data_IF_454485119702
#
_entry.id   IF_454485119702
#
_cell.length_a   1.000
_cell.length_b   1.000
_cell.length_c   1.000
_cell.angle_alpha   90.00
_cell.angle_beta   90.00
_cell.angle_gamma   90.00
#
_symmetry.space_group_name_H-M   'P 1'
#
loop_
_entity.id
_entity.type
_entity.pdbx_description
1 polymer ?
#
# COMPACT_ATOMS: atom_id res chain seq x y z
N UNK A 1 22.01 -25.42 -6.57
CA UNK A 1 21.63 -24.70 -7.47
C UNK A 1 20.38 -25.91 -7.70
N UNK A 2 21.33 -27.02 -8.51
CA UNK A 2 20.47 -28.13 -9.06
C UNK A 2 18.71 -28.71 -7.79
N UNK A 3 19.25 -28.74 -6.50
CA UNK A 3 18.27 -29.22 -5.70
C UNK A 3 17.00 -28.14 -5.69
N UNK A 4 17.37 -26.67 -6.24
CA UNK A 4 16.58 -25.47 -5.80
C UNK A 4 15.41 -26.02 -7.35
N UNK A 5 15.96 -25.97 -8.49
CA UNK A 5 15.92 -26.34 -9.87
C UNK A 5 14.74 -27.76 -9.68
N UNK A 6 15.42 -28.84 -8.81
CA UNK A 6 14.63 -29.81 -8.89
C UNK A 6 13.21 -30.07 -7.80
N UNK A 7 13.45 -28.79 -6.73
CA UNK A 7 12.52 -28.63 -5.76
C UNK A 7 11.22 -27.61 -6.61
N UNK A 8 11.53 -26.63 -7.00
CA UNK A 8 10.93 -26.05 -8.53
C UNK A 8 9.97 -27.20 -9.29
N UNK A 9 10.55 -27.83 -9.84
CA UNK A 9 10.09 -29.34 -10.84
C UNK A 9 9.23 -30.21 -9.82
N UNK A 10 9.67 -30.74 -8.54
CA UNK A 10 8.97 -31.40 -8.08
C UNK A 10 7.48 -30.94 -7.28
N UNK A 11 7.78 -29.73 -7.05
CA UNK A 11 6.61 -29.28 -6.29
C UNK A 11 5.61 -28.15 -7.01
N UNK A 12 5.69 -27.92 -8.14
CA UNK A 12 5.19 -27.74 -9.14
C UNK A 12 4.70 -28.53 -9.99
N UNK A 13 3.66 -29.16 -9.52
CA UNK A 13 2.91 -30.44 -10.65
C UNK A 13 2.66 -30.21 -11.61
N UNK A 14 3.64 -29.23 -12.47
CA UNK A 14 3.31 -29.26 -13.30
C UNK A 14 4.00 -29.40 -14.88
N UNK A 15 5.29 -30.15 -14.44
CA UNK A 15 5.89 -30.53 -15.92
C UNK A 15 5.79 -32.20 -16.21
N UNK A 16 4.92 -32.60 -15.24
CA UNK A 16 4.43 -33.96 -16.19
C UNK A 16 3.04 -34.37 -16.65
N UNK A 17 2.46 -33.15 -17.48
CA UNK A 17 1.47 -33.44 -18.24
C UNK A 17 1.90 -32.40 -19.63
N UNK A 18 2.05 -33.12 -20.52
CA UNK A 18 3.10 -32.43 -21.46
C UNK A 18 1.29 -31.68 -22.43
N UNK A 19 0.46 -32.41 -21.75
CA UNK A 19 -1.34 -31.22 -23.02
C UNK A 19 -1.52 -30.43 -22.54
N UNK A 20 -0.99 -29.57 -20.96
CA UNK A 20 -1.62 -28.32 -20.79
C UNK A 20 -0.54 -27.04 -20.64
N UNK A 21 -0.79 -25.97 -21.80
CA UNK A 21 0.04 -25.12 -21.51
C UNK A 21 -0.69 -24.35 -20.52
N UNK A 22 0.75 -24.18 -19.58
CA UNK A 22 0.67 -22.75 -18.65
C UNK A 22 0.14 -21.70 -18.69
N UNK A 23 -0.71 -21.12 -17.97
CA UNK A 23 -1.30 -19.93 -17.77
C UNK A 23 -0.05 -19.15 -17.83
N UNK A 24 -0.15 -17.36 -18.29
CA UNK A 24 0.62 -16.21 -17.81
C UNK A 24 1.39 -16.25 -16.57
N UNK A 25 0.19 -16.78 -15.39
CA UNK A 25 0.25 -16.58 -13.98
C UNK A 25 1.09 -17.50 -13.58
N UNK A 26 1.34 -18.46 -13.91
CA UNK A 26 1.98 -20.26 -13.51
C UNK A 26 3.57 -19.71 -13.98
N UNK A 27 3.83 -19.42 -15.28
CA UNK A 27 4.80 -18.33 -15.87
C UNK A 27 5.90 -17.53 -14.95
N UNK A 28 4.63 -16.57 -15.03
CA UNK A 28 5.02 -15.79 -13.93
C UNK A 28 5.84 -16.03 -11.94
N UNK A 29 5.19 -17.02 -11.89
CA UNK A 29 5.41 -17.59 -10.56
C UNK A 29 6.71 -18.41 -10.61
N UNK A 30 6.76 -19.18 -11.76
CA UNK A 30 8.04 -19.80 -12.02
C UNK A 30 9.41 -18.64 -11.99
N UNK A 31 9.65 -17.98 -13.14
CA UNK A 31 10.08 -17.12 -12.93
C UNK A 31 10.53 -16.29 -12.06
N UNK A 32 9.76 -15.73 -10.94
CA UNK A 32 10.09 -15.07 -9.99
C UNK A 32 10.71 -16.59 -8.73
N UNK A 33 10.55 -17.26 -8.84
CA UNK A 33 11.13 -18.64 -8.30
C UNK A 33 12.60 -18.94 -8.82
N UNK A 34 13.07 -18.79 -10.08
CA UNK A 34 14.11 -19.02 -10.83
C UNK A 34 14.87 -17.93 -10.40
N UNK A 35 14.32 -16.75 -10.43
CA UNK A 35 15.54 -15.19 -10.38
C UNK A 35 15.42 -15.47 -8.66
N UNK A 36 14.93 -15.69 -7.93
CA UNK A 36 14.88 -16.29 -6.80
C UNK A 36 16.06 -17.39 -6.19
N UNK A 37 16.07 -18.55 -6.71
CA UNK A 37 16.72 -19.21 -6.63
C UNK A 37 18.52 -18.88 -7.40
N UNK A 38 18.36 -18.21 -8.06
CA UNK A 38 19.97 -17.75 -8.88
C UNK A 38 19.72 -16.30 -9.11
N UNK A 39 20.16 -15.07 -8.20
CA UNK A 39 20.45 -14.11 -8.66
C UNK A 39 21.27 -13.59 -9.42
N UNK A 40 21.04 -13.06 -10.52
CA UNK A 40 21.86 -12.81 -11.92
C UNK A 40 21.39 -13.30 -12.78
N UNK A 41 20.53 -14.70 -12.63
CA UNK A 41 20.01 -15.55 -14.15
C UNK A 41 20.19 -14.80 -15.77
N UNK A 42 20.77 -15.13 -16.38
CA UNK A 42 20.44 -14.39 -17.28
C UNK A 42 19.33 -15.15 -18.22
N UNK A 43 18.66 -13.79 -19.07
CA UNK A 43 17.81 -14.01 -20.12
C UNK A 43 18.06 -15.20 -21.08
N UNK A 44 19.00 -15.82 -21.15
CA UNK A 44 19.28 -16.74 -22.51
C UNK A 44 19.20 -17.80 -21.74
N UNK A 45 20.07 -18.14 -20.41
CA UNK A 45 19.87 -19.60 -19.52
C UNK A 45 18.11 -19.41 -19.17
N UNK A 46 17.38 -18.57 -18.45
CA UNK A 46 15.53 -18.46 -18.02
C UNK A 46 15.06 -19.17 -19.53
N UNK A 47 15.79 -18.83 -20.96
CA UNK A 47 15.13 -19.32 -22.25
C UNK A 47 15.26 -20.84 -22.51
N UNK A 48 16.58 -21.19 -21.86
CA UNK A 48 16.67 -22.79 -21.75
C UNK A 48 16.27 -23.47 -21.05
N UNK A 49 15.42 -23.08 -20.04
CA UNK A 49 14.33 -23.99 -18.86
C UNK A 49 13.21 -23.34 -19.38
N UNK A 50 12.52 -22.65 -20.33
CA UNK A 50 11.32 -22.89 -21.05
C UNK A 50 10.97 -23.21 -22.10
N UNK A 51 9.95 -24.03 -22.41
CA UNK A 51 9.49 -24.73 -23.49
C UNK A 51 9.50 -23.37 -24.95
N UNK A 52 9.59 -23.41 -25.62
CA UNK A 52 9.72 -22.42 -27.03
C UNK A 52 8.04 -21.92 -27.15
N UNK A 53 7.26 -22.78 -26.38
CA UNK A 53 5.84 -22.54 -27.21
C UNK A 53 5.29 -21.46 -26.05
N UNK A 54 6.26 -20.74 -24.66
CA UNK A 54 5.56 -20.35 -23.96
C UNK A 54 6.39 -18.55 -24.20
N UNK A 55 5.78 -17.72 -25.53
CA UNK A 55 6.57 -16.70 -25.61
C UNK A 55 6.16 -15.51 -25.07
N UNK A 56 5.53 -15.89 -23.39
CA UNK A 56 5.32 -14.13 -23.14
C UNK A 56 6.25 -14.75 -21.68
N UNK A 57 7.15 -15.81 -21.35
CA UNK A 57 8.25 -15.70 -20.35
C UNK A 57 8.54 -14.55 -21.03
N UNK A 58 9.50 -14.07 -21.59
CA UNK A 58 10.52 -12.81 -22.13
C UNK A 58 9.85 -11.56 -21.72
N UNK A 59 8.45 -11.53 -21.64
CA UNK A 59 7.43 -10.42 -21.26
C UNK A 59 7.54 -10.52 -19.56
N UNK A 60 7.28 -11.55 -18.83
CA UNK A 60 7.44 -11.59 -17.82
C UNK A 60 9.33 -11.18 -16.85
N UNK A 61 10.15 -12.08 -17.30
CA UNK A 61 11.22 -11.73 -17.72
C UNK A 61 11.67 -10.22 -17.96
N UNK A 62 11.22 -9.49 -18.64
CA UNK A 62 11.65 -7.71 -18.41
C UNK A 62 10.93 -7.70 -16.97
N UNK A 63 9.59 -7.98 -16.93
CA UNK A 63 9.06 -6.98 -15.36
C UNK A 63 9.62 -7.49 -14.22
N UNK A 64 10.38 -8.62 -14.47
CA UNK A 64 10.81 -9.23 -13.30
C UNK A 64 12.38 -8.60 -12.72
N UNK A 65 13.22 -8.34 -14.14
CA UNK A 65 14.31 -7.78 -13.89
C UNK A 65 14.27 -6.07 -13.19
N UNK A 66 13.30 -5.74 -14.07
CA UNK A 66 12.97 -4.49 -13.52
C UNK A 66 12.71 -4.05 -11.89
N UNK A 67 11.93 -5.09 -12.05
CA UNK A 67 11.49 -5.31 -10.19
C UNK A 67 12.61 -5.85 -9.24
N UNK A 68 13.70 -6.38 -9.76
CA UNK A 68 14.88 -7.36 -9.25
C UNK A 68 15.79 -5.50 -9.36
N UNK A 69 16.02 -5.65 -10.11
CA UNK A 69 17.17 -3.88 -10.15
C UNK A 69 16.37 -3.09 -9.24
N UNK A 70 15.10 -2.81 -8.98
CA UNK A 70 14.51 -1.99 -7.45
C UNK A 70 14.76 -2.60 -6.75
N UNK A 71 14.90 -3.97 -6.70
CA UNK A 71 15.09 -4.17 -4.87
C UNK A 71 16.60 -4.55 -4.32
N UNK A 72 17.42 -4.48 -5.00
CA UNK A 72 18.75 -4.76 -5.03
C UNK A 72 19.05 -3.68 -3.79
N UNK A 73 18.42 -2.15 -3.89
CA UNK A 73 18.86 -1.09 -3.30
C UNK A 73 18.07 -1.04 -1.69
N UNK A 74 17.42 -2.00 -1.34
CA UNK A 74 16.37 -2.37 -0.67
C UNK A 74 17.00 -3.11 0.77
N UNK A 75 16.57 -2.62 2.28
CA UNK A 75 16.86 -3.36 3.29
C UNK A 75 16.63 -4.80 2.81
N UNK A 76 17.14 -5.66 3.57
CA UNK A 76 16.49 -6.99 3.74
C UNK A 76 15.47 -6.91 4.60
N UNK A 77 14.44 -8.30 4.84
CA UNK A 77 13.17 -8.21 5.65
C UNK A 77 14.03 -8.24 7.26
N UNK A 78 14.89 -9.39 7.29
CA UNK A 78 15.45 -9.13 8.71
C UNK A 78 15.59 -7.66 9.60
N UNK A 79 16.37 -6.64 8.04
CA UNK A 79 16.76 -5.39 8.37
C UNK A 79 15.64 -4.61 8.68
N UNK A 80 14.15 -4.90 7.87
CA UNK A 80 13.02 -3.93 7.92
C UNK A 80 12.53 -4.54 9.23
N UNK A 81 12.54 -5.47 10.07
CA UNK A 81 12.04 -5.83 11.21
C UNK A 81 12.56 -5.09 12.15
N UNK A 82 13.76 -4.92 12.05
CA UNK A 82 14.74 -4.34 13.06
C UNK A 82 14.67 -2.88 12.80
N UNK A 83 14.14 -2.15 12.09
CA UNK A 83 13.98 -1.07 11.80
C UNK A 83 12.81 -0.63 12.04
N UNK A 84 11.44 -1.52 11.85
CA UNK A 84 10.21 -1.07 12.44
C UNK A 84 10.60 -1.82 14.50
N UNK A 85 11.33 -2.56 14.56
CA UNK A 85 11.59 -2.83 16.13
C UNK A 85 12.24 -1.07 17.01
N UNK A 86 12.73 -0.82 16.50
CA UNK A 86 14.00 0.60 16.97
C UNK A 86 12.69 1.79 16.56
N UNK A 87 11.76 1.64 15.65
CA UNK A 87 10.73 2.87 15.82
C UNK A 87 9.40 2.34 16.52
N UNK A 88 9.34 0.97 17.13
CA UNK A 88 8.48 0.95 18.12
C UNK A 88 7.26 0.17 18.06
N UNK A 89 6.94 -0.29 16.23
CA UNK A 89 5.99 -0.33 15.70
C UNK A 89 5.78 -2.25 15.46
N UNK A 90 6.68 -3.00 16.08
CA UNK A 90 6.87 -4.32 15.85
C UNK A 90 7.52 -5.21 17.25
N UNK A 91 7.23 -5.04 18.19
CA UNK A 91 8.22 -5.49 19.31
C UNK A 91 8.08 -6.25 19.92
N UNK A 92 7.15 -7.79 18.79
CA UNK A 92 6.64 -9.13 19.27
C UNK A 92 6.62 -9.66 18.27
N UNK A 93 7.10 -9.31 16.84
CA UNK A 93 7.24 -10.07 15.81
C UNK A 93 8.70 -10.60 15.89
N UNK A 94 8.29 -11.80 15.98
CA UNK A 94 9.29 -13.48 15.68
C UNK A 94 9.73 -13.56 14.32
N UNK A 95 10.89 -13.54 13.86
CA UNK A 95 11.62 -14.00 12.30
C UNK A 95 11.24 -15.21 11.82
N UNK A 96 10.53 -16.35 12.79
CA UNK A 96 11.21 -17.27 12.64
C UNK A 96 9.62 -17.87 11.84
N UNK A 97 8.37 -16.67 11.72
CA UNK A 97 7.31 -17.27 10.95
C UNK A 97 7.05 -16.87 9.76
N UNK A 98 7.48 -15.92 8.94
CA UNK A 98 7.48 -14.83 7.90
C UNK A 98 8.60 -14.93 7.44
N UNK A 99 9.99 -15.76 7.44
CA UNK A 99 10.68 -15.91 6.34
C UNK A 99 10.69 -17.21 5.53
N UNK A 100 9.09 -17.94 5.22
CA UNK A 100 8.98 -19.25 4.45
C UNK A 100 8.46 -18.54 3.35
N UNK A 101 7.52 -17.24 2.94
CA UNK A 101 6.77 -17.36 2.08
C UNK A 101 6.81 -15.72 1.13
N UNK A 102 7.65 -15.42 2.20
CA UNK A 102 6.97 -12.89 1.01
C UNK A 102 8.92 -13.06 0.97
N UNK A 103 9.90 -14.03 0.69
CA UNK A 103 10.93 -12.99 0.75
C UNK A 103 11.57 -12.12 -1.07
N UNK A 104 10.11 -12.03 -1.65
CA UNK A 104 10.22 -11.25 -2.90
C UNK A 104 9.23 -10.28 -3.38
N UNK A 105 8.44 -9.76 -2.73
CA UNK A 105 7.40 -8.89 -3.15
C UNK A 105 7.71 -7.65 -1.84
N UNK A 106 9.23 -7.22 -1.91
CA UNK A 106 9.43 -6.56 -1.01
C UNK A 106 8.56 -5.21 -0.84
N UNK A 107 7.29 -4.71 -1.06
CA UNK A 107 6.14 -3.75 -0.27
C UNK A 107 5.63 -4.25 0.11
N UNK A 108 4.96 -5.28 -0.21
CA UNK A 108 4.09 -6.55 0.40
C UNK A 108 4.52 -6.96 1.79
N UNK A 109 6.16 -7.01 1.93
CA UNK A 109 6.69 -7.40 3.86
C UNK A 109 6.40 -5.53 4.41
N UNK A 110 6.26 -4.50 3.68
CA UNK A 110 6.22 -3.62 4.61
C UNK A 110 4.96 -3.40 5.01
N UNK A 111 3.96 -3.82 3.87
CA UNK A 111 2.47 -3.43 4.33
C UNK A 111 2.00 -4.53 5.54
N UNK A 112 2.45 -5.57 5.34
CA UNK A 112 2.57 -6.74 6.44
C UNK A 112 2.65 -6.09 7.42
N UNK A 113 3.62 -6.18 7.38
CA UNK A 113 4.36 -5.15 8.86
C UNK A 113 3.87 -3.87 9.79
N UNK A 114 3.16 -3.11 8.62
CA UNK A 114 2.48 -1.92 8.61
C UNK A 114 1.01 -2.53 9.23
N UNK A 115 0.33 -3.57 8.77
CA UNK A 115 -1.09 -4.82 8.91
C UNK A 115 -0.81 -4.69 10.66
N UNK A 116 0.68 -4.97 11.48
CA UNK A 116 0.72 -5.35 12.70
C UNK A 116 0.60 -4.69 13.49
N UNK A 117 1.01 -3.22 12.88
CA UNK A 117 0.21 -2.32 14.11
C UNK A 117 -1.04 -1.71 14.43
N UNK A 118 -1.79 -1.88 13.21
CA UNK A 118 -3.44 -2.05 13.17
C UNK A 118 -3.92 -0.85 13.34
N UNK A 119 -2.89 -0.23 12.86
CA UNK A 119 -3.15 1.31 12.41
C UNK A 119 -3.25 1.76 11.02
N UNK A 120 -3.89 0.59 10.37
CA UNK A 120 -3.70 0.83 8.69
C UNK A 120 -4.67 1.77 8.44
N UNK A 121 -5.30 2.05 7.41
CA UNK A 121 -6.46 2.56 6.52
C UNK A 121 -6.61 1.76 5.07
N UNK A 122 -7.12 1.00 5.05
CA UNK A 122 -6.69 0.61 3.61
C UNK A 122 -8.06 -0.07 2.81
N UNK A 123 -8.44 1.24 1.73
CA UNK A 123 -9.89 0.64 0.90
C UNK A 123 -9.65 1.15 -0.67
N UNK A 124 -10.57 0.25 -1.55
CA UNK A 124 -10.51 0.90 -3.20
C UNK A 124 -10.72 2.29 -3.20
N UNK A 125 -10.05 3.28 -4.21
CA UNK A 125 -10.43 4.21 -4.19
C UNK A 125 -11.59 4.53 -5.08
N UNK A 126 -12.15 3.39 -5.86
CA UNK A 126 -12.70 3.29 -6.86
C UNK A 126 -13.89 2.91 -6.03
N UNK A 127 -15.30 3.55 -6.02
CA UNK A 127 -16.19 3.12 -5.17
C UNK A 127 -17.58 2.12 -5.59
N UNK A 128 -17.47 2.28 -7.11
CA UNK A 128 -18.58 1.66 -7.96
C UNK A 128 -19.71 2.30 -7.91
N UNK A 129 -20.23 3.57 -7.26
CA UNK A 129 -21.00 3.97 -7.06
C UNK A 129 -20.43 5.60 -7.36
N UNK A 130 -21.53 6.31 -8.06
CA UNK A 130 -21.71 7.73 -8.23
C UNK A 130 -22.98 8.45 -7.36
N UNK A 131 -23.36 9.50 -6.70
CA UNK A 131 -21.73 9.86 -5.75
C UNK A 131 -21.28 9.17 -4.36
N UNK A 132 -20.36 9.46 -3.93
CA UNK A 132 -19.39 8.79 -3.16
C UNK A 132 -19.11 9.24 -1.72
N UNK A 133 -19.95 8.59 -0.66
CA UNK A 133 -20.04 9.21 0.78
C UNK A 133 -18.64 8.68 1.18
N UNK A 134 -18.51 10.08 1.61
CA UNK A 134 -16.95 10.46 2.38
C UNK A 134 -17.45 10.02 3.88
N UNK A 135 -18.25 10.29 3.94
CA UNK A 135 -18.83 10.18 5.68
C UNK A 135 -19.24 8.50 6.00
N UNK A 136 -19.71 8.14 5.11
CA UNK A 136 -19.51 6.46 5.18
C UNK A 136 -18.03 5.78 4.90
N UNK A 137 -17.32 6.12 4.05
CA UNK A 137 -16.11 5.75 4.38
C UNK A 137 -15.11 6.28 5.42
N UNK A 138 -15.59 7.61 6.19
CA UNK A 138 -14.87 7.81 7.51
C UNK A 138 -15.38 6.56 8.43
N UNK A 139 -16.48 6.50 8.57
CA UNK A 139 -17.10 5.56 9.63
C UNK A 139 -16.69 3.55 9.46
N UNK A 140 -16.59 3.63 8.37
CA UNK A 140 -16.09 2.33 7.70
C UNK A 140 -14.76 2.29 8.18
N UNK A 141 -13.84 2.76 7.34
CA UNK A 141 -12.17 2.56 6.95
C UNK A 141 -11.84 3.30 7.87
N UNK A 142 -11.99 4.49 8.83
CA UNK A 142 -11.00 5.60 9.28
C UNK A 142 -11.46 5.38 11.21
N UNK A 143 -12.78 5.79 11.15
CA UNK A 143 -13.33 5.79 12.70
C UNK A 143 -12.64 4.60 13.31
N UNK A 144 -12.96 3.25 13.32
CA UNK A 144 -12.89 2.21 14.07
C UNK A 144 -10.56 2.08 14.23
N UNK A 145 -9.97 2.81 13.24
CA UNK A 145 -8.32 3.03 13.67
C UNK A 145 -8.18 4.03 14.65
N UNK A 146 -9.15 5.31 14.19
CA UNK A 146 -8.91 6.67 15.45
C UNK A 146 -9.33 6.28 16.85
N UNK A 147 -10.71 5.22 16.90
CA UNK A 147 -11.10 5.33 18.19
C UNK A 147 -10.05 4.07 18.75
N UNK A 148 -9.47 3.41 18.14
CA UNK A 148 -9.00 2.17 18.58
C UNK A 148 -7.48 2.83 19.20
N UNK A 149 -7.36 4.61 18.87
CA UNK A 149 -6.10 5.12 18.71
C UNK A 149 -6.52 6.02 20.21
N UNK A 150 -7.68 6.17 20.45
CA UNK A 150 -7.97 7.35 21.41
C UNK A 150 -8.58 8.40 21.13
N UNK A 151 -9.10 8.65 19.72
CA UNK A 151 -9.52 9.50 19.15
C UNK A 151 -10.70 9.22 18.62
N UNK A 152 -11.79 9.68 19.51
CA UNK A 152 -13.16 9.57 19.36
C UNK A 152 -14.31 10.94 19.22
N UNK A 153 -12.95 11.99 18.95
CA UNK A 153 -13.95 13.58 19.08
C UNK A 153 -13.86 13.99 17.66
N UNK A 154 -13.44 12.97 16.66
CA UNK A 154 -13.71 13.09 15.23
C UNK A 154 -15.32 12.96 14.96
N UNK A 155 -16.29 13.45 14.13
CA UNK A 155 -17.10 13.18 12.98
C UNK A 155 -16.65 13.68 11.93
N UNK A 156 -17.58 13.35 10.78
CA UNK A 156 -17.19 13.71 9.24
C UNK A 156 -19.17 13.59 9.05
N UNK A 157 -19.40 14.68 8.72
CA UNK A 157 -20.48 15.05 7.59
C UNK A 157 -20.46 15.37 6.42
N UNK A 158 -21.20 15.13 5.34
CA UNK A 158 -21.51 15.61 4.21
C UNK A 158 -22.72 16.10 3.72
N UNK A 159 -22.77 17.11 2.55
CA UNK A 159 -23.47 17.08 1.68
C UNK A 159 -23.24 17.39 -0.03
N UNK A 160 -24.07 16.98 -0.54
CA UNK A 160 -23.49 16.90 -1.87
C UNK A 160 -24.65 17.05 -2.98
N UNK A 161 -24.33 18.04 -4.13
CA UNK A 161 -25.40 18.29 -5.23
C UNK A 161 -25.15 17.64 -6.40
N UNK A 162 -25.77 17.21 -7.10
CA UNK A 162 -25.27 16.90 -8.39
C UNK A 162 -25.45 17.97 -9.54
N UNK A 163 -25.20 18.33 -10.43
CA UNK A 163 -25.28 19.27 -11.26
C UNK A 163 -24.59 19.22 -13.21
N UNK A 164 -25.17 18.42 -14.37
CA UNK A 164 -24.05 18.39 -15.02
C UNK A 164 -23.74 17.53 -15.32
N UNK A 165 -24.09 15.93 -14.65
CA UNK A 165 -22.77 14.65 -13.89
C UNK A 165 -21.84 15.04 -13.19
N UNK A 166 -21.38 16.60 -12.49
CA UNK A 166 -20.49 16.80 -12.09
C UNK A 166 -21.14 16.88 -10.23
N UNK A 167 -20.78 16.38 -9.27
CA UNK A 167 -21.19 16.03 -7.76
C UNK A 167 -20.00 17.21 -7.10
N UNK A 168 -20.66 18.39 -6.58
CA UNK A 168 -20.14 19.18 -6.28
C UNK A 168 -20.34 18.75 -4.23
N UNK A 169 -19.17 18.54 -4.08
CA UNK A 169 -19.33 18.33 -2.87
C UNK A 169 -18.59 19.15 -1.14
N UNK A 170 -19.38 19.01 -0.25
CA UNK A 170 -19.37 19.44 0.64
C UNK A 170 -19.28 18.73 1.76
N UNK A 171 -17.88 18.39 2.38
CA UNK A 171 -17.58 17.70 3.53
C UNK A 171 -17.17 18.69 4.80
N UNK A 172 -17.68 18.09 5.83
CA UNK A 172 -17.57 18.61 7.48
C UNK A 172 -16.91 18.00 7.94
N UNK A 173 -15.49 17.86 8.53
CA UNK A 173 -14.93 17.46 9.46
C UNK A 173 -14.91 17.99 10.74
N UNK A 174 -15.61 17.75 11.85
CA UNK A 174 -15.54 18.53 13.24
C UNK A 174 -15.12 17.82 14.19
N UNK A 175 -14.41 18.81 15.35
CA UNK A 175 -14.11 18.17 16.55
C UNK A 175 -14.83 18.86 17.62
N UNK A 176 -14.35 18.89 19.14
CA UNK A 176 -15.22 19.55 20.27
C UNK A 176 -15.18 20.66 19.78
N UNK A 177 -14.47 21.63 19.46
CA UNK A 177 -14.37 22.92 18.85
C UNK A 177 -14.65 23.66 18.05
N UNK A 178 -14.09 22.98 17.04
CA UNK A 178 -14.21 23.53 15.16
C UNK A 178 -15.05 22.48 14.49
N UNK A 179 -15.18 22.99 13.76
CA UNK A 179 -15.49 22.48 11.83
C UNK A 179 -14.68 23.18 10.94
N UNK A 180 -14.13 21.99 10.01
CA UNK A 180 -13.52 22.46 9.08
C UNK A 180 -14.13 22.09 8.03
N UNK A 181 -14.20 22.85 7.18
CA UNK A 181 -15.42 23.08 5.38
C UNK A 181 -14.13 22.29 4.59
N UNK A 182 -14.47 21.51 3.73
CA UNK A 182 -13.84 21.33 2.37
C UNK A 182 -14.61 21.54 1.66
N UNK A 183 -14.67 21.94 0.00
CA UNK A 183 -15.64 22.00 -0.83
C UNK A 183 -14.55 21.25 -2.08
N UNK A 184 -15.29 20.99 -3.08
CA UNK A 184 -14.68 20.29 -4.45
C UNK A 184 -15.65 19.69 -4.91
N UNK A 185 -15.59 19.82 -6.13
CA UNK A 185 -16.14 18.97 -7.86
C UNK A 185 -15.58 17.46 -7.98
N UNK A 186 -16.40 16.83 -8.45
CA UNK A 186 -16.36 15.46 -9.00
C UNK A 186 -17.17 14.75 -9.67
N UNK A 187 -16.54 14.66 -10.89
CA UNK A 187 -17.15 13.65 -12.15
C UNK A 187 -17.38 12.08 -12.41
N UNK A 188 -15.85 11.84 -10.96
CA UNK A 188 -16.11 10.53 -11.06
C UNK A 188 -16.61 9.48 -9.92
N UNK A 189 -16.34 8.24 -9.88
CA UNK A 189 -16.54 7.33 -8.37
C UNK A 189 -14.79 7.13 -8.16
N UNK A 190 -13.73 8.00 -7.87
CA UNK A 190 -12.96 8.09 -7.41
C UNK A 190 -12.91 8.85 -6.31
N UNK A 191 -12.46 8.79 -4.96
CA UNK A 191 -12.73 9.56 -4.06
C UNK A 191 -11.39 10.69 -3.82
N UNK A 192 -11.92 11.85 -3.87
CA UNK A 192 -10.82 12.59 -3.08
C UNK A 192 -10.16 12.56 -1.68
N UNK A 193 -9.32 12.02 -2.21
CA UNK A 193 -8.75 11.43 -0.87
C UNK A 193 -7.67 12.46 0.01
N UNK A 194 -6.94 13.14 -0.80
CA UNK A 194 -6.37 14.28 -0.23
C UNK A 194 -6.79 15.18 0.54
N UNK A 195 -7.60 16.34 -0.20
CA UNK A 195 -8.15 17.35 0.61
C UNK A 195 -8.76 16.95 1.73
N UNK A 196 -9.61 15.29 1.81
CA UNK A 196 -10.24 14.79 2.68
C UNK A 196 -8.97 14.83 4.02
N UNK A 197 -7.98 13.95 3.89
CA UNK A 197 -7.01 13.34 5.02
C UNK A 197 -6.37 15.08 5.28
N UNK A 198 -5.90 16.33 4.25
CA UNK A 198 -5.39 17.52 4.85
C UNK A 198 -6.37 18.03 6.34
N UNK A 199 -7.74 18.23 6.17
CA UNK A 199 -8.78 17.94 7.20
C UNK A 199 -8.81 17.48 8.26
N UNK A 200 -8.80 16.47 8.59
CA UNK A 200 -8.73 14.91 9.48
C UNK A 200 -7.57 15.51 10.37
N UNK A 201 -6.24 15.21 9.39
CA UNK A 201 -5.11 16.13 10.07
C UNK A 201 -5.21 17.40 11.09
N UNK A 202 -5.62 18.42 9.56
CA UNK A 202 -6.26 19.58 10.74
C UNK A 202 -6.99 19.46 12.32
N UNK A 203 -8.02 18.41 12.21
CA UNK A 203 -8.60 18.56 13.35
C UNK A 203 -7.51 18.03 13.97
N UNK A 204 -6.67 16.56 14.18
CA UNK A 204 -6.06 15.97 15.08
C UNK A 204 -5.08 16.81 15.45
N UNK A 205 -4.27 18.33 15.02
CA UNK A 205 -3.60 18.99 15.34
C UNK A 205 -4.02 19.59 15.90
N UNK A 206 -5.42 20.40 16.18
CA UNK A 206 -6.11 21.30 16.73
C UNK A 206 -6.11 20.81 18.29
N UNK A 207 -6.67 19.24 18.13
CA UNK A 207 -7.16 18.61 19.49
C UNK A 207 -5.40 17.90 20.14
N UNK A 208 -4.37 18.74 19.69
CA UNK A 208 -3.40 18.62 20.20
C UNK A 208 -2.82 16.61 20.33
N UNK A 209 -3.36 15.88 19.43
CA UNK A 209 -2.64 14.49 19.04
C UNK A 209 -1.11 15.11 18.36
N UNK A 210 -0.83 13.89 18.77
CA UNK A 210 0.67 13.48 18.34
C UNK A 210 0.66 12.84 16.89
N UNK A 211 -0.80 11.91 16.43
CA UNK A 211 -0.85 11.27 15.59
C UNK A 211 -1.32 11.68 13.98
N UNK A 212 -1.24 11.19 13.12
CA UNK A 212 -1.14 12.11 11.67
C UNK A 212 -2.04 10.62 10.29
N UNK A 213 -2.80 11.19 9.66
CA UNK A 213 -3.04 10.39 8.47
C UNK A 213 -2.05 10.79 7.16
N UNK A 214 -1.26 9.61 7.13
CA UNK A 214 -0.34 9.97 6.17
C UNK A 214 -0.52 8.83 5.29
N UNK A 215 -0.35 9.45 3.76
CA UNK A 215 -0.92 8.12 2.80
C UNK A 215 0.50 7.62 2.53
N UNK A 216 0.56 6.74 2.30
CA UNK A 216 1.48 5.51 2.06
C UNK A 216 0.94 4.97 0.56
N UNK A 217 2.03 5.12 -0.57
CA UNK A 217 1.98 4.77 -2.07
C UNK A 217 1.63 3.54 -1.98
N UNK A 218 0.56 2.87 -2.80
CA UNK A 218 0.23 1.36 -2.60
C UNK A 218 0.66 0.70 -3.93
N UNK A 219 0.86 1.98 -5.19
CA UNK A 219 1.28 1.34 -6.35
C UNK A 219 -0.04 0.55 -7.38
N UNK A 220 -1.37 0.83 -7.17
CA UNK A 220 -2.24 0.60 -7.69
C UNK A 220 -3.64 1.08 -7.53
N UNK A 221 -5.07 0.89 -7.50
CA UNK A 221 -6.18 1.81 -7.52
C UNK A 221 -6.56 1.87 -6.12
N UNK A 222 -5.55 1.34 -5.17
CA UNK A 222 -5.98 1.35 -3.71
C UNK A 222 -5.28 2.40 -2.78
N UNK A 223 -6.16 2.85 -1.68
CA UNK A 223 -5.72 3.97 -0.99
C UNK A 223 -4.79 3.13 0.25
N UNK A 224 -3.62 3.42 0.93
CA UNK A 224 -3.13 3.33 1.77
C UNK A 224 -3.00 4.39 2.47
N UNK A 225 -3.56 4.48 3.94
CA UNK A 225 -3.20 5.50 4.69
C UNK A 225 -2.77 4.75 5.66
N UNK A 226 -1.59 5.09 7.13
CA UNK A 226 -1.53 5.11 8.31
C UNK A 226 -1.56 6.14 9.44
N UNK A 227 -2.33 5.65 10.38
CA UNK A 227 -2.07 6.63 11.82
C UNK A 227 -1.38 6.34 12.45
N UNK A 228 -0.17 7.30 12.21
CA UNK A 228 1.69 7.25 12.91
C UNK A 228 1.50 8.77 13.56
N UNK A 229 2.53 8.37 14.58
CA UNK A 229 3.73 9.62 15.00
C UNK A 229 4.41 10.16 13.91
N UNK A 230 4.41 11.03 12.80
CA UNK A 230 5.30 11.93 11.76
C UNK A 230 6.45 11.49 12.21
N UNK A 231 6.97 12.03 13.81
CA UNK A 231 8.29 12.00 13.98
C UNK A 231 9.43 10.76 14.24
N UNK A 232 8.65 9.66 14.19
CA UNK A 232 8.83 8.53 14.18
C UNK A 232 8.48 7.55 12.69
N UNK A 233 7.80 7.85 12.12
CA UNK A 233 7.27 6.99 11.09
C UNK A 233 7.97 7.62 10.08
N UNK A 234 7.79 9.13 9.57
CA UNK A 234 8.39 9.43 8.40
C UNK A 234 9.92 8.91 8.50
N UNK A 235 11.07 8.99 9.54
CA UNK A 235 12.42 8.51 9.24
C UNK A 235 12.47 7.24 8.98
N UNK A 236 11.34 6.37 9.50
CA UNK A 236 11.66 4.94 9.33
C UNK A 236 10.71 4.43 8.10
N UNK A 237 9.68 5.38 7.67
CA UNK A 237 9.74 5.22 5.88
C UNK A 237 11.05 5.19 5.11
N UNK A 238 11.53 6.42 5.68
CA UNK A 238 13.19 6.73 4.63
C UNK A 238 14.42 6.09 4.75
N UNK A 239 14.28 5.12 5.81
CA UNK A 239 14.98 4.04 6.39
C UNK A 239 14.49 2.79 5.38
N UNK A 240 13.56 2.89 5.26
CA UNK A 240 12.63 1.59 4.27
C UNK A 240 13.06 2.09 2.94
N UNK A 241 12.68 2.93 2.20
CA UNK A 241 12.87 3.30 0.99
C UNK A 241 11.04 3.31 0.49
N UNK A 242 10.46 3.79 1.61
CA UNK A 242 8.46 3.61 1.50
C UNK A 242 8.09 5.06 1.15
N UNK A 243 7.76 5.11 0.17
CA UNK A 243 6.90 6.52 -0.32
C UNK A 243 5.81 6.59 0.44
N UNK A 244 5.89 7.85 1.01
CA UNK A 244 4.88 8.19 2.03
C UNK A 244 4.87 9.93 2.13
N UNK A 245 3.91 10.48 2.41
CA UNK A 245 4.15 12.03 2.35
C UNK A 245 2.77 11.76 3.37
N UNK A 246 3.29 12.68 4.41
CA UNK A 246 2.61 13.11 5.76
C UNK A 246 1.80 14.60 4.77
N UNK A 247 0.96 14.60 5.07
CA UNK A 247 -0.51 15.73 4.09
C UNK A 247 0.08 16.88 5.51
N UNK A 248 0.77 17.39 5.72
CA UNK A 248 1.21 18.23 6.46
C UNK A 248 1.52 19.52 5.10
N UNK A 249 0.62 20.36 4.92
CA UNK A 249 0.79 21.94 4.54
C UNK A 249 2.34 22.13 3.49
N UNK A 250 2.54 20.74 2.40
CA UNK A 250 3.13 21.23 1.73
C UNK A 250 2.69 21.93 0.54
N UNK A 251 2.37 23.31 0.29
CA UNK A 251 2.05 24.24 -1.04
C UNK A 251 0.58 24.14 -1.08
N UNK A 252 0.08 25.09 -0.72
CA UNK A 252 -0.45 26.32 -0.67
C UNK A 252 -1.97 26.63 -1.00
N UNK A 253 -2.56 25.44 -0.80
CA UNK A 253 -4.12 25.30 -1.16
C UNK A 253 -4.92 25.38 -0.13
N UNK A 254 -4.69 25.58 0.91
CA UNK A 254 -5.63 25.69 2.17
C UNK A 254 -5.51 27.67 2.73
N UNK A 255 -4.86 28.16 2.00
CA UNK A 255 -5.03 29.77 2.35
C UNK A 255 -5.90 30.75 0.90
N UNK A 256 -7.23 30.56 1.17
CA UNK A 256 -8.21 31.79 0.97
C UNK A 256 -9.47 31.18 1.33
N UNK A 257 -10.06 31.80 2.15
CA UNK A 257 -11.54 31.46 2.67
C UNK A 257 -12.10 31.35 3.90
N UNK A 258 -12.39 32.54 4.11
CA UNK A 258 -12.99 32.92 5.46
C UNK A 258 -12.39 32.88 7.30
#
# INVERSE_FOLDING_TARGET
QQAIIDFVRKHNRFVNNDSEAWSTSQIKKFMQLLVIAKPGISKAEIGSMIPARYKDWEYAYGQLNDSYNYQSNKPSFSSRVEIFQKYGYAQNLKMDEYDKFLFHLGRLNIYRLLETTENLIWFDTEGGMFPLSHADLFKDEFQPVLIKNGIDFLSVSEVHEITDNICHYTINVSNSDKTYKIEFENGSDWYEVIPYIKALNKALIDQGSDLRLIYIDSQDQTTLIGLFDPNKFLPMAEELNLECYALHFRDGLLESGY
#
